data_IF_572052347731
#
_entry.id   IF_572052347731
#
_cell.length_a   1.000
_cell.length_b   1.000
_cell.length_c   1.000
_cell.angle_alpha   90.00
_cell.angle_beta   90.00
_cell.angle_gamma   90.00
#
_symmetry.space_group_name_H-M   'P 1'
#
loop_
_entity.id
_entity.type
_entity.pdbx_description
1 polymer ?
#
# COMPACT_ATOMS: atom_id res chain seq x y z
N UNK A 1 -11.76 8.57 9.53
CA UNK A 1 -10.40 8.93 9.69
C UNK A 1 -9.66 7.31 10.98
N UNK A 2 -9.49 6.52 10.21
CA UNK A 2 -8.92 5.35 11.72
C UNK A 2 -7.39 6.14 12.06
N UNK A 3 -8.05 6.74 13.28
CA UNK A 3 -6.50 7.15 13.94
C UNK A 3 -6.20 5.90 15.41
N UNK A 4 -4.95 5.89 15.26
CA UNK A 4 -4.56 4.49 15.78
C UNK A 4 -4.69 4.96 17.47
N UNK A 5 -5.01 4.19 18.33
CA UNK A 5 -5.45 5.24 19.66
C UNK A 5 -4.23 5.02 20.40
N UNK A 6 -3.13 4.72 20.11
CA UNK A 6 -1.85 5.30 20.44
C UNK A 6 -0.79 6.50 19.31
N UNK A 7 -1.55 7.35 18.83
CA UNK A 7 -0.44 8.14 18.16
C UNK A 7 0.94 8.44 18.40
N UNK A 8 1.19 8.06 19.48
CA UNK A 8 3.00 8.66 20.38
C UNK A 8 3.73 7.03 19.35
N UNK A 9 2.73 5.86 19.52
CA UNK A 9 3.66 4.62 19.17
C UNK A 9 3.39 4.84 17.26
N UNK A 10 2.91 5.20 17.10
CA UNK A 10 2.50 4.93 15.58
C UNK A 10 3.72 6.02 15.17
N UNK A 11 4.31 7.68 15.48
CA UNK A 11 4.95 8.27 15.71
C UNK A 11 6.13 7.92 15.43
N UNK A 12 6.58 7.04 16.40
CA UNK A 12 7.53 6.54 16.92
C UNK A 12 8.41 5.20 15.99
N UNK A 13 7.51 4.32 15.14
CA UNK A 13 7.30 3.75 14.52
C UNK A 13 8.08 4.22 12.69
N UNK A 14 7.07 5.49 12.49
CA UNK A 14 7.74 6.21 11.09
C UNK A 14 8.95 6.62 11.42
N UNK A 15 9.45 7.34 12.50
CA UNK A 15 10.84 7.83 12.52
C UNK A 15 11.60 6.47 12.47
N UNK A 16 11.54 5.43 13.55
CA UNK A 16 12.29 4.46 12.76
C UNK A 16 12.25 3.58 11.83
N UNK A 17 10.99 4.12 11.26
CA UNK A 17 11.13 3.38 9.78
C UNK A 17 12.18 4.54 8.52
N UNK A 18 11.55 5.98 8.70
CA UNK A 18 12.39 6.71 8.06
C UNK A 18 13.97 6.43 7.88
N UNK A 19 14.73 6.03 9.78
CA UNK A 19 16.10 5.93 9.81
C UNK A 19 16.17 4.74 9.37
N UNK A 20 15.62 3.47 9.10
CA UNK A 20 16.12 2.12 8.37
C UNK A 20 16.13 2.75 7.03
N UNK A 21 15.18 3.30 6.03
CA UNK A 21 15.63 3.63 4.95
C UNK A 21 16.51 4.76 4.56
N UNK A 22 16.65 5.80 5.84
CA UNK A 22 17.79 5.94 5.29
C UNK A 22 19.48 5.61 5.39
N UNK A 23 19.39 4.51 6.30
CA UNK A 23 20.55 3.60 6.05
C UNK A 23 20.48 2.54 5.60
N UNK A 24 19.90 2.22 4.61
CA UNK A 24 19.76 0.93 3.82
C UNK A 24 19.21 -0.33 4.93
N UNK A 25 18.66 -0.48 5.78
CA UNK A 25 17.87 -1.18 6.92
C UNK A 25 16.42 -1.62 6.88
N UNK A 26 15.50 -0.97 5.95
CA UNK A 26 14.42 -1.56 5.43
C UNK A 26 13.83 -2.67 5.67
N UNK A 27 14.75 -3.82 4.68
CA UNK A 27 14.13 -4.79 4.67
C UNK A 27 14.20 -5.64 5.92
N UNK A 28 15.29 -6.02 6.90
CA UNK A 28 15.46 -6.34 8.07
C UNK A 28 14.37 -5.38 9.33
N UNK A 29 14.36 -4.58 9.30
CA UNK A 29 13.19 -3.89 10.04
C UNK A 29 11.64 -4.23 9.86
N UNK A 30 11.49 -4.49 8.40
CA UNK A 30 9.88 -4.61 7.75
C UNK A 30 9.99 -6.42 8.17
N UNK A 31 11.19 -7.20 8.31
CA UNK A 31 11.30 -8.37 8.36
C UNK A 31 10.72 -8.74 9.91
N UNK A 32 11.68 -8.31 10.74
CA UNK A 32 11.39 -7.95 12.20
C UNK A 32 9.86 -7.42 12.73
N UNK A 33 9.30 -6.78 11.71
CA UNK A 33 8.00 -5.94 12.26
C UNK A 33 6.39 -6.91 11.60
N UNK A 34 6.69 -7.59 10.72
CA UNK A 34 5.92 -7.86 9.91
C UNK A 34 5.79 -9.27 9.53
N UNK A 35 4.85 -9.70 9.73
CA UNK A 35 4.79 -11.61 9.27
C UNK A 35 5.06 -11.95 7.71
N UNK A 36 5.11 -12.98 7.27
CA UNK A 36 5.33 -13.20 6.15
C UNK A 36 4.23 -12.85 5.35
N UNK A 37 2.70 -13.61 5.95
CA UNK A 37 1.45 -13.13 5.53
C UNK A 37 1.27 -11.37 5.24
N UNK A 38 1.69 -10.95 6.59
CA UNK A 38 1.26 -9.24 6.47
C UNK A 38 2.53 -8.98 5.33
N UNK A 39 3.82 -9.43 4.49
CA UNK A 39 4.12 -9.03 4.17
C UNK A 39 3.80 -8.93 2.51
N UNK A 40 2.86 -10.65 1.89
CA UNK A 40 2.16 -10.25 1.05
C UNK A 40 1.28 -9.79 0.62
N UNK A 41 0.42 -9.51 1.81
CA UNK A 41 -0.84 -8.81 2.14
C UNK A 41 -0.30 -7.40 1.56
N UNK A 42 0.39 -6.60 1.98
CA UNK A 42 1.00 -5.68 2.07
C UNK A 42 1.49 -5.55 -0.08
N UNK A 43 2.45 -6.34 -0.67
CA UNK A 43 2.54 -6.65 -2.05
C UNK A 43 1.09 -6.58 -2.56
N UNK A 44 -0.01 -7.63 -2.09
CA UNK A 44 -1.30 -7.75 -3.22
C UNK A 44 -1.38 -5.98 -3.03
N UNK A 45 -1.90 -5.64 -1.89
CA UNK A 45 -2.65 -3.86 -1.65
C UNK A 45 -2.00 -3.17 -2.65
N UNK A 46 -0.47 -2.91 -2.85
CA UNK A 46 -0.23 -2.45 -3.80
C UNK A 46 -0.41 -2.51 -5.11
N UNK A 47 -0.19 -4.26 -5.18
CA UNK A 47 -0.83 -4.31 -6.99
C UNK A 47 -2.73 -4.15 -7.39
N UNK A 48 -2.82 -4.15 -6.17
CA UNK A 48 -4.23 -3.76 -6.43
C UNK A 48 -4.46 -1.99 -6.89
N UNK A 49 -3.80 -1.54 -5.95
CA UNK A 49 -4.04 -0.25 -6.10
C UNK A 49 -3.58 0.66 -7.20
N UNK A 50 -2.26 -0.30 -7.59
CA UNK A 50 -1.37 0.40 -9.03
C UNK A 50 -3.01 0.05 -11.05
N UNK A 51 -3.81 -1.31 -10.11
CA UNK A 51 -4.77 -1.82 -10.98
C UNK A 51 -5.73 -0.76 -11.59
N UNK A 52 -5.84 -0.19 -9.96
CA UNK A 52 -7.66 0.31 -10.00
C UNK A 52 -6.64 1.84 -10.28
N UNK A 53 -5.90 2.28 -10.06
CA UNK A 53 -5.03 3.65 -11.04
C UNK A 53 -4.70 3.76 -12.66
N UNK A 54 -4.54 2.38 -12.58
CA UNK A 54 -4.33 2.59 -14.41
C UNK A 54 -5.76 2.36 -15.27
N UNK A 55 -6.96 1.89 -14.30
CA UNK A 55 -8.15 2.09 -14.84
C UNK A 55 -8.46 1.26 -16.27
N UNK A 56 -7.17 0.29 -16.47
CA UNK A 56 -7.59 -0.76 -17.72
C UNK A 56 -8.16 -1.89 -17.55
N UNK A 57 -8.05 -2.28 -16.64
CA UNK A 57 -9.27 -3.42 -16.13
C UNK A 57 -10.36 -2.98 -14.74
N UNK A 58 -11.31 -3.99 -14.99
CA UNK A 58 -13.04 -3.56 -13.85
C UNK A 58 -12.80 -4.42 -12.83
N UNK A 59 -13.09 -4.43 -11.83
CA UNK A 59 -12.78 -4.31 -10.51
C UNK A 59 -12.96 -5.87 -10.19
N UNK A 60 -13.59 -6.67 -11.22
CA UNK A 60 -13.56 -8.02 -11.22
C UNK A 60 -12.54 -8.49 -12.21
N UNK A 61 -12.33 -8.47 -12.79
CA UNK A 61 -10.93 -8.75 -13.58
C UNK A 61 -9.69 -8.37 -12.82
N UNK A 62 -9.72 -7.26 -12.01
CA UNK A 62 -8.50 -7.27 -11.11
C UNK A 62 -8.83 -8.77 -10.17
N UNK A 63 -9.82 -8.67 -9.73
CA UNK A 63 -9.83 -10.27 -8.32
C UNK A 63 -9.39 -10.90 -8.81
N UNK A 64 -10.01 -11.15 -10.13
CA UNK A 64 -9.40 -12.90 -11.01
C UNK A 64 -8.44 -12.74 -11.25
N UNK A 65 -7.38 -11.25 -11.88
CA UNK A 65 -6.11 -11.85 -11.92
C UNK A 65 -5.36 -11.67 -10.92
N UNK A 66 -6.16 -11.40 -9.91
CA UNK A 66 -4.80 -10.84 -8.42
C UNK A 66 -5.22 -11.88 -7.21
N UNK A 67 -6.66 -12.97 -7.30
CA UNK A 67 -6.69 -14.00 -6.80
C UNK A 67 -7.23 -13.78 -5.40
N UNK A 68 -7.92 -12.76 -5.16
CA UNK A 68 -8.34 -11.87 -3.85
C UNK A 68 -9.58 -12.21 -4.03
N UNK A 69 -10.40 -11.34 -2.60
CA UNK A 69 -11.90 -11.08 -2.65
C UNK A 69 -11.64 -9.84 -2.88
N UNK A 70 -13.44 -9.80 -3.75
CA UNK A 70 -14.17 -8.37 -3.93
C UNK A 70 -14.03 -7.03 -2.64
N UNK A 71 -14.15 -7.90 -1.69
CA UNK A 71 -13.72 -6.99 -0.15
C UNK A 71 -13.10 -6.37 -0.12
N UNK A 72 -11.61 -7.34 -0.52
CA UNK A 72 -10.23 -6.41 -0.50
C UNK A 72 -10.40 -5.63 -1.56
N UNK A 73 -10.85 -5.70 -3.13
CA UNK A 73 -10.82 -4.59 -3.60
C UNK A 73 -11.74 -3.64 -3.46
N UNK A 74 -12.65 -3.67 -2.85
CA UNK A 74 -13.68 -2.45 -2.65
C UNK A 74 -13.19 -1.67 -1.40
N UNK A 75 -12.52 -2.03 -0.58
CA UNK A 75 -11.67 -1.78 0.61
C UNK A 75 -10.21 -1.11 -0.16
N UNK A 76 -9.98 -1.46 -1.11
CA UNK A 76 -8.92 -0.54 -1.75
C UNK A 76 -9.50 0.80 -2.44
N UNK A 77 -10.66 0.70 -3.56
CA UNK A 77 -11.23 1.19 -4.29
C UNK A 77 -11.88 2.35 -3.11
N UNK A 78 -12.51 2.29 -1.92
CA UNK A 78 -12.84 3.43 -1.36
C UNK A 78 -11.58 4.36 -0.26
N UNK A 79 -10.82 3.39 -0.08
CA UNK A 79 -9.74 4.10 0.47
C UNK A 79 -8.77 5.03 -0.74
N UNK A 80 -8.54 4.74 -2.12
CA UNK A 80 -8.25 5.57 -3.21
C UNK A 80 -9.04 7.05 -3.30
N UNK A 81 -10.57 6.76 -3.15
CA UNK A 81 -11.38 7.79 -2.58
C UNK A 81 -11.11 9.43 -1.82
N UNK A 82 -11.00 8.52 -0.58
CA UNK A 82 -10.59 9.13 0.56
C UNK A 82 -9.18 9.74 0.53
N UNK A 83 -8.22 9.74 -0.59
CA UNK A 83 -7.02 10.15 -0.35
C UNK A 83 -6.87 11.51 -0.97
N UNK A 84 -6.03 12.37 -0.67
CA UNK A 84 -6.17 13.53 -1.13
C UNK A 84 -5.32 13.63 -2.95
N UNK A 85 -6.14 14.10 -3.72
CA UNK A 85 -6.03 13.71 -4.77
C UNK A 85 -4.16 14.06 -5.55
N UNK A 86 -3.36 15.06 -5.20
CA UNK A 86 -2.63 15.20 -5.21
C UNK A 86 -1.46 14.27 -5.25
N UNK A 87 -1.39 13.70 -3.88
CA UNK A 87 -1.08 12.01 -3.47
C UNK A 87 -1.25 10.97 -3.92
N UNK A 88 -2.83 10.97 -4.94
CA UNK A 88 -2.85 10.24 -5.72
C UNK A 88 -2.41 10.31 -7.33
N UNK A 89 -2.25 11.36 -7.54
CA UNK A 89 -1.32 11.43 -8.57
C UNK A 89 0.27 11.20 -8.28
N UNK A 90 1.25 11.64 -7.29
CA UNK A 90 2.06 10.89 -7.07
C UNK A 90 2.62 9.48 -6.35
N UNK A 91 1.33 8.92 -6.34
CA UNK A 91 1.53 7.69 -6.23
C UNK A 91 1.46 6.79 -7.58
N UNK A 92 0.46 7.54 -8.49
CA UNK A 92 0.32 7.22 -9.76
C UNK A 92 1.94 6.68 -10.96
N UNK A 93 2.27 8.12 -10.67
CA UNK A 93 3.48 8.61 -10.92
C UNK A 93 4.94 7.47 -11.05
N UNK A 94 4.69 7.32 -9.06
CA UNK A 94 5.89 6.06 -8.58
C UNK A 94 5.81 5.23 -9.25
N UNK A 95 4.46 4.52 -9.47
CA UNK A 95 3.97 2.87 -10.15
C UNK A 95 4.14 3.12 -11.82
N UNK A 96 3.85 4.10 -12.16
CA UNK A 96 4.41 4.17 -13.50
C UNK A 96 6.00 4.24 -14.23
N UNK A 97 6.68 4.92 -12.74
CA UNK A 97 7.95 4.69 -13.40
C UNK A 97 8.65 3.49 -13.00
N UNK A 98 8.02 2.93 -12.39
CA UNK A 98 8.56 1.53 -11.90
C UNK A 98 8.37 0.16 -12.74
N UNK A 99 7.87 0.60 -14.29
CA UNK A 99 7.16 -0.47 -15.45
C UNK A 99 8.23 -0.25 -16.59
N UNK A 100 9.43 0.50 -16.28
CA UNK A 100 10.61 0.68 -17.61
C UNK A 100 11.69 0.28 -16.48
#
# INVERSE_FOLDING_TARGET
MYVSKNMDQWQAFIEILRTAFAQNKEQELLTLLLTADERDAVGLRLQIVAQLLDKRCSQREIQQNLNTSAATITRGSNMIKTMPPEFMQWVKEQLDGQKE
#
